data_IF_182102154974
#
_entry.id   IF_182102154974
#
_cell.length_a   1.000
_cell.length_b   1.000
_cell.length_c   1.000
_cell.angle_alpha   90.00
_cell.angle_beta   90.00
_cell.angle_gamma   90.00
#
_symmetry.space_group_name_H-M   'P 1'
#
loop_
_entity.id
_entity.type
_entity.pdbx_description
1 polymer ?
#
# COMPACT_ATOMS: atom_id res chain seq x y z
N UNK A 1 -33.47 -11.96 -15.42
CA UNK A 1 -32.27 -10.86 -14.93
C UNK A 1 -32.62 -9.26 -15.26
N UNK A 2 -32.60 -8.33 -14.28
CA UNK A 2 -33.05 -7.10 -14.89
C UNK A 2 -31.93 -6.04 -13.94
N UNK A 3 -30.69 -5.46 -14.75
CA UNK A 3 -29.80 -4.96 -14.25
C UNK A 3 -30.53 -3.36 -13.65
N UNK A 4 -30.08 -3.56 -12.39
CA UNK A 4 -30.90 -2.24 -11.84
C UNK A 4 -29.60 -0.75 -11.91
N UNK A 5 -30.12 0.02 -12.59
CA UNK A 5 -29.35 1.14 -12.87
C UNK A 5 -28.94 1.85 -11.41
N UNK A 6 -27.86 1.86 -10.75
CA UNK A 6 -27.62 2.30 -9.87
C UNK A 6 -26.91 4.34 -10.22
N UNK A 7 -27.40 5.03 -9.55
CA UNK A 7 -26.60 6.44 -10.38
C UNK A 7 -25.58 6.55 -9.56
N UNK A 8 -24.62 7.43 -10.44
CA UNK A 8 -23.31 7.41 -9.00
C UNK A 8 -24.05 8.77 -8.60
N UNK A 9 -23.62 8.79 -7.33
CA UNK A 9 -23.63 9.74 -6.22
C UNK A 9 -22.13 10.08 -5.84
N UNK A 10 -22.06 11.23 -6.05
CA UNK A 10 -21.06 12.34 -5.94
C UNK A 10 -21.08 12.22 -4.31
N UNK A 11 -19.86 12.10 -3.49
CA UNK A 11 -19.82 12.64 -1.47
C UNK A 11 -20.59 13.80 -1.55
N UNK A 12 -21.53 14.09 -0.38
CA UNK A 12 -21.86 15.49 -0.41
C UNK A 12 -21.16 16.20 0.00
N UNK A 13 -21.52 17.49 0.79
CA UNK A 13 -20.18 18.74 1.02
C UNK A 13 -20.26 18.01 2.92
N UNK A 14 -21.20 17.06 3.58
CA UNK A 14 -20.51 16.36 4.63
C UNK A 14 -20.31 15.06 4.53
N UNK A 15 -19.62 14.49 3.39
CA UNK A 15 -18.60 13.69 3.17
C UNK A 15 -17.20 14.18 2.99
N UNK A 16 -16.87 14.65 3.96
CA UNK A 16 -15.63 15.04 3.85
C UNK A 16 -14.64 13.74 3.85
N UNK A 17 -14.04 13.35 2.69
CA UNK A 17 -12.78 12.61 2.34
C UNK A 17 -11.57 13.16 3.54
N UNK A 18 -11.49 12.61 4.53
CA UNK A 18 -10.65 12.60 5.34
C UNK A 18 -9.43 11.56 4.49
N UNK A 19 -8.14 12.07 4.00
CA UNK A 19 -7.48 11.58 3.62
C UNK A 19 -6.81 11.03 4.72
N UNK A 20 -6.48 8.95 4.02
CA UNK A 20 -5.74 8.95 5.06
C UNK A 20 -3.84 9.09 5.31
N UNK A 21 -3.42 9.53 6.49
CA UNK A 21 -2.11 9.92 6.37
C UNK A 21 -1.12 8.74 6.40
N UNK A 22 0.30 9.05 6.02
CA UNK A 22 1.25 7.98 6.51
C UNK A 22 1.33 7.05 7.52
N UNK A 23 0.96 7.69 8.79
CA UNK A 23 0.61 6.83 9.93
C UNK A 23 -0.42 5.66 10.31
N UNK A 24 -1.47 6.28 8.74
CA UNK A 24 -2.46 5.06 9.07
C UNK A 24 -2.20 4.26 7.75
N UNK A 25 -1.44 4.44 7.33
CA UNK A 25 -0.98 3.42 6.54
C UNK A 25 -0.09 2.28 7.16
N UNK A 26 0.95 2.83 7.57
CA UNK A 26 1.85 2.12 9.01
C UNK A 26 1.06 1.23 9.98
N UNK A 27 0.38 2.17 10.43
CA UNK A 27 -0.69 1.07 11.54
C UNK A 27 -1.35 0.28 10.82
N UNK A 28 -1.92 0.45 9.89
CA UNK A 28 -2.85 -0.89 8.98
C UNK A 28 -1.72 -1.95 8.73
N UNK A 29 -0.31 -1.78 8.33
CA UNK A 29 0.62 -2.58 7.66
C UNK A 29 1.43 -3.74 8.99
N UNK A 30 0.92 -2.94 10.35
CA UNK A 30 1.19 -3.43 11.50
C UNK A 30 0.12 -4.49 12.16
N UNK A 31 -1.07 -3.31 11.79
CA UNK A 31 -2.52 -4.42 11.87
C UNK A 31 -2.26 -5.84 12.63
N UNK A 32 -2.82 -6.83 12.94
CA UNK A 32 -2.92 -8.10 12.94
C UNK A 32 -4.02 -8.70 11.56
N UNK A 33 -4.09 -9.96 10.99
CA UNK A 33 -4.98 -10.12 10.23
C UNK A 33 -5.58 -11.39 10.65
N UNK A 34 -7.00 -11.14 10.65
CA UNK A 34 -7.76 -12.29 11.12
C UNK A 34 -9.28 -12.44 10.20
N UNK A 35 -9.42 -13.73 10.39
CA UNK A 35 -11.01 -13.10 8.88
C UNK A 35 -11.84 -13.42 10.51
N UNK A 36 -13.04 -12.41 10.39
CA UNK A 36 -13.96 -11.87 11.12
C UNK A 36 -15.22 -12.57 10.12
N UNK A 37 -16.05 -13.26 11.00
CA UNK A 37 -16.87 -13.47 10.81
C UNK A 37 -18.04 -12.28 11.16
N UNK A 38 -18.67 -11.21 9.75
CA UNK A 38 -19.31 -10.16 10.31
C UNK A 38 -21.16 -10.85 9.90
N UNK A 39 -21.67 -11.15 9.89
CA UNK A 39 -23.30 -11.78 10.00
C UNK A 39 -23.28 -13.11 10.32
N UNK A 40 -24.05 -13.04 11.33
CA UNK A 40 -24.25 -14.54 12.07
C UNK A 40 -25.01 -14.91 11.50
N UNK A 41 -25.78 -14.52 10.41
CA UNK A 41 -27.07 -15.08 9.43
C UNK A 41 -25.88 -15.68 8.34
N UNK A 42 -25.03 -15.63 7.69
CA UNK A 42 -24.13 -16.04 6.63
C UNK A 42 -23.19 -16.29 7.48
N UNK A 43 -22.77 -18.09 7.26
CA UNK A 43 -21.32 -18.89 7.91
C UNK A 43 -20.07 -18.41 6.96
N UNK A 44 -20.76 -18.01 5.80
CA UNK A 44 -19.57 -17.81 4.50
C UNK A 44 -18.79 -16.36 4.54
N UNK A 45 -19.42 -15.20 5.12
CA UNK A 45 -19.36 -13.88 5.66
C UNK A 45 -18.19 -13.64 5.93
N UNK A 46 -17.26 -13.50 5.43
CA UNK A 46 -15.82 -12.73 5.96
C UNK A 46 -15.40 -11.35 6.24
N UNK A 47 -14.93 -10.96 6.31
CA UNK A 47 -14.69 -9.34 6.66
C UNK A 47 -12.74 -9.89 7.15
N UNK A 48 -11.82 -9.15 6.63
CA UNK A 48 -10.55 -8.84 7.55
C UNK A 48 -9.78 -7.56 8.03
N UNK A 49 -9.72 -8.55 9.21
CA UNK A 49 -9.53 -7.14 10.39
C UNK A 49 -8.12 -6.36 9.98
N UNK A 50 -8.24 -4.98 10.59
CA UNK A 50 -6.93 -4.36 10.39
C UNK A 50 -7.39 -3.35 9.76
N UNK A 51 -8.29 -3.64 8.53
CA UNK A 51 -8.10 -2.59 7.19
C UNK A 51 -9.35 -1.43 7.28
N UNK A 52 -8.89 -0.37 7.93
CA UNK A 52 -9.74 0.69 8.17
C UNK A 52 -10.75 1.41 6.46
N UNK A 53 -11.93 1.17 7.38
CA UNK A 53 -13.05 1.49 5.85
C UNK A 53 -12.37 0.42 5.26
N UNK A 54 -12.43 -0.54 4.74
CA UNK A 54 -12.37 -1.80 3.49
C UNK A 54 -11.11 -1.04 2.70
N UNK A 55 -10.36 -0.27 2.93
CA UNK A 55 -9.47 0.31 2.30
C UNK A 55 -9.93 1.78 1.44
N UNK A 56 -11.50 1.54 1.56
CA UNK A 56 -11.81 2.32 0.58
C UNK A 56 -12.01 4.46 0.33
N UNK A 57 -10.49 4.72 1.17
CA UNK A 57 -10.34 6.04 0.86
C UNK A 57 -8.83 6.20 0.95
N UNK A 58 -8.10 5.09 0.72
CA UNK A 58 -6.93 4.62 0.26
C UNK A 58 -5.64 5.13 -1.22
N UNK A 59 -5.43 6.33 -0.69
CA UNK A 59 -5.08 7.13 -2.30
C UNK A 59 -3.90 6.06 -2.72
N UNK A 60 -3.25 4.80 -2.40
CA UNK A 60 -2.47 3.83 -2.45
C UNK A 60 -2.82 3.03 -1.77
N UNK A 61 -3.43 1.12 -2.47
CA UNK A 61 -3.29 0.08 -1.34
C UNK A 61 -1.95 -0.66 -1.33
N UNK A 62 -1.36 -0.51 -0.37
CA UNK A 62 0.05 -0.78 0.35
C UNK A 62 -0.45 -2.10 0.81
N UNK A 63 -1.80 -2.56 1.00
CA UNK A 63 -1.74 -4.18 1.72
C UNK A 63 -3.36 -4.25 0.52
N UNK A 64 -3.24 -5.18 0.34
CA UNK A 64 -4.82 -5.83 -0.21
C UNK A 64 -5.14 -7.57 0.00
N UNK A 65 -6.19 -7.42 0.44
CA UNK A 65 -6.04 -8.82 1.09
C UNK A 65 -7.59 -9.54 0.47
N UNK A 66 -7.51 -10.73 0.06
CA UNK A 66 -8.93 -11.26 -0.41
C UNK A 66 -9.39 -11.98 0.57
N UNK A 67 -10.26 -11.20 1.18
CA UNK A 67 -11.18 -12.17 2.16
C UNK A 67 -12.37 -12.93 1.86
N UNK A 68 -12.82 -13.53 0.80
CA UNK A 68 -12.96 -14.65 0.00
C UNK A 68 -12.41 -16.07 0.37
N UNK A 69 -11.25 -15.55 0.87
CA UNK A 69 -10.33 -16.89 0.59
C UNK A 69 -10.46 -17.76 2.47
N UNK A 70 -11.28 -16.46 3.53
CA UNK A 70 -11.10 -16.92 4.91
C UNK A 70 -12.29 -17.94 4.55
N UNK A 71 -12.61 -19.01 5.52
CA UNK A 71 -13.05 -20.60 5.76
C UNK A 71 -13.76 -20.57 7.23
N UNK A 72 -13.10 -19.93 7.99
CA UNK A 72 -13.42 -19.84 9.61
C UNK A 72 -13.25 -18.44 10.25
N UNK A 73 -14.08 -17.89 11.39
CA UNK A 73 -13.42 -17.29 12.53
C UNK A 73 -12.48 -17.40 12.61
N UNK A 74 -11.66 -16.39 12.85
CA UNK A 74 -10.37 -15.98 13.71
C UNK A 74 -8.77 -16.56 13.23
N UNK A 75 -9.10 -17.61 12.15
CA UNK A 75 -8.49 -17.90 11.05
C UNK A 75 -6.75 -17.04 10.80
N UNK A 76 -5.82 -17.22 10.77
CA UNK A 76 -5.26 -16.09 9.87
C UNK A 76 -5.26 -15.37 8.24
N UNK A 77 -5.21 -14.32 8.44
CA UNK A 77 -5.47 -13.51 7.06
C UNK A 77 -4.45 -13.27 6.03
N UNK A 78 -3.21 -13.21 7.21
CA UNK A 78 -1.63 -13.12 6.65
C UNK A 78 -1.60 -13.59 5.22
N UNK A 79 -1.61 -14.75 4.90
CA UNK A 79 -1.59 -15.64 3.90
C UNK A 79 -2.93 -15.19 2.65
N UNK A 80 -3.73 -14.39 3.03
CA UNK A 80 -4.54 -14.02 1.87
C UNK A 80 -4.43 -12.02 1.74
N UNK A 81 -3.29 -12.16 2.26
CA UNK A 81 -3.17 -10.34 2.07
C UNK A 81 -1.49 -10.70 1.13
N UNK A 82 -1.65 -9.34 0.07
CA UNK A 82 -0.24 -8.86 -0.65
C UNK A 82 -0.21 -7.55 -0.34
N UNK A 83 1.11 -7.54 0.53
CA UNK A 83 1.97 -5.87 0.75
C UNK A 83 2.89 -5.58 -0.71
N UNK A 84 3.10 -4.24 -0.36
CA UNK A 84 3.18 -4.08 -1.68
C UNK A 84 4.42 -2.87 -0.64
N UNK A 85 5.61 -2.21 -1.53
CA UNK A 85 6.69 -1.77 -1.42
C UNK A 85 6.09 -0.10 -1.76
N UNK A 86 6.55 0.80 -0.85
CA UNK A 86 7.37 2.39 -1.20
C UNK A 86 8.13 2.32 -2.08
N UNK A 87 8.00 2.56 -3.54
CA UNK A 87 9.39 3.01 -4.07
C UNK A 87 9.32 4.31 -4.27
N UNK A 88 10.69 4.69 -3.70
CA UNK A 88 11.02 6.21 -4.18
C UNK A 88 12.12 6.29 -5.29
N UNK A 89 11.84 6.92 -6.50
CA UNK A 89 12.59 6.56 -7.39
C UNK A 89 13.17 8.63 -8.01
N UNK A 90 14.24 8.43 -8.50
CA UNK A 90 14.01 9.86 -9.31
C UNK A 90 13.73 9.67 -10.76
N UNK A 91 13.10 10.68 -11.54
CA UNK A 91 12.83 10.33 -12.93
C UNK A 91 13.94 9.90 -13.64
N UNK A 92 14.96 10.27 -13.37
CA UNK A 92 15.83 9.66 -14.23
C UNK A 92 17.38 9.44 -13.45
N UNK A 93 17.89 8.48 -14.00
CA UNK A 93 19.47 8.27 -12.69
C UNK A 93 20.40 9.28 -12.84
N UNK A 94 20.28 10.38 -14.07
CA UNK A 94 21.26 10.78 -14.06
C UNK A 94 20.80 12.56 -13.36
N UNK A 95 19.61 12.11 -12.55
CA UNK A 95 19.04 13.61 -11.78
C UNK A 95 19.25 13.49 -10.37
N UNK A 96 21.48 13.91 -10.03
CA UNK A 96 21.80 13.75 -8.80
C UNK A 96 20.67 14.68 -7.25
N UNK A 97 20.01 15.29 -8.27
CA UNK A 97 18.98 16.57 -7.32
C UNK A 97 18.00 15.71 -7.00
N UNK A 98 17.54 15.11 -7.44
CA UNK A 98 16.29 14.09 -7.21
C UNK A 98 16.30 12.71 -6.56
N UNK A 99 18.12 12.30 -6.95
CA UNK A 99 18.38 11.18 -6.15
C UNK A 99 18.65 11.24 -4.55
N UNK A 100 19.14 12.73 -4.41
CA UNK A 100 19.42 13.08 -3.36
C UNK A 100 17.84 13.25 -2.44
N UNK A 101 17.35 13.97 -3.30
CA UNK A 101 15.93 14.41 -2.88
C UNK A 101 14.93 12.91 -1.97
N UNK A 102 15.17 12.10 -2.64
CA UNK A 102 14.91 10.19 -2.59
C UNK A 102 15.41 9.92 -1.17
N UNK A 103 16.63 9.81 -1.32
CA UNK A 103 17.64 9.29 0.10
C UNK A 103 17.41 10.19 1.29
N UNK A 104 17.26 11.37 1.06
CA UNK A 104 16.45 12.42 2.23
C UNK A 104 15.27 11.73 3.00
N UNK A 105 14.18 11.94 2.04
CA UNK A 105 12.65 11.47 1.94
C UNK A 105 12.80 9.62 2.90
N UNK A 106 13.62 9.28 1.95
CA UNK A 106 13.51 7.50 2.86
C UNK A 106 14.15 7.58 4.29
N UNK A 107 15.48 8.57 4.12
CA UNK A 107 15.56 8.67 5.70
C UNK A 107 14.70 9.78 6.83
N UNK A 108 13.65 10.53 6.25
CA UNK A 108 13.08 11.09 6.77
C UNK A 108 11.84 10.41 7.45
N UNK A 109 11.22 9.18 6.52
CA UNK A 109 10.45 8.47 6.92
C UNK A 109 11.02 7.17 7.49
N UNK A 110 12.15 7.03 7.69
CA UNK A 110 12.55 5.86 9.09
C UNK A 110 12.85 6.46 9.87
N UNK A 111 13.08 7.76 10.17
CA UNK A 111 13.48 8.94 11.42
C UNK A 111 12.19 8.56 11.81
N UNK A 112 10.84 8.43 11.45
CA UNK A 112 9.44 9.47 11.93
C UNK A 112 8.94 8.40 12.32
N UNK A 113 9.35 7.07 11.30
CA UNK A 113 8.22 5.55 11.72
C UNK A 113 9.32 5.14 11.56
N UNK A 114 10.30 4.88 12.72
CA UNK A 114 11.29 3.88 12.53
C UNK A 114 10.75 2.23 12.93
N UNK A 115 9.59 1.82 12.33
CA UNK A 115 9.17 0.10 12.60
C UNK A 115 8.91 0.29 11.26
N UNK A 116 9.09 0.87 10.07
CA UNK A 116 9.53 1.12 8.58
C UNK A 116 10.79 0.62 8.54
N UNK A 117 11.80 -0.22 9.33
CA UNK A 117 12.86 -0.50 9.25
C UNK A 117 12.89 -1.94 8.98
N UNK A 118 13.58 -2.52 8.27
CA UNK A 118 13.92 -3.93 8.39
C UNK A 118 13.81 -5.00 9.84
N UNK A 119 14.75 -3.67 10.44
CA UNK A 119 15.19 -4.85 11.87
C UNK A 119 13.86 -4.77 12.76
N UNK A 120 12.73 -4.33 12.74
CA UNK A 120 11.86 -3.82 13.28
C UNK A 120 11.16 -4.75 13.82
N UNK A 121 11.17 -6.14 12.92
CA UNK A 121 10.05 -6.68 12.74
C UNK A 121 8.88 -6.57 12.93
N UNK A 122 8.06 -5.66 12.75
CA UNK A 122 7.00 -4.91 12.95
C UNK A 122 5.91 -5.13 11.55
N UNK A 123 6.41 -5.77 10.71
CA UNK A 123 5.58 -6.14 9.12
C UNK A 123 5.57 -7.56 9.27
N UNK A 124 4.63 -8.19 8.35
CA UNK A 124 4.48 -9.45 8.10
C UNK A 124 4.93 -9.51 7.10
N UNK A 125 6.12 -9.20 6.46
CA UNK A 125 6.93 -9.10 5.49
C UNK A 125 8.88 -9.22 5.67
N UNK A 126 9.17 -9.55 5.04
CA UNK A 126 10.99 -10.05 5.23
C UNK A 126 11.75 -8.93 4.25
N UNK A 127 11.25 -7.62 3.46
CA UNK A 127 11.92 -6.89 2.89
C UNK A 127 11.27 -5.18 3.57
N UNK A 128 12.46 -4.53 2.57
CA UNK A 128 12.07 -3.40 3.24
C UNK A 128 10.79 -2.70 2.10
N UNK A 129 10.09 -2.10 3.74
CA UNK A 129 8.84 -1.40 3.30
C UNK A 129 8.99 -0.62 2.32
N UNK A 130 10.37 0.56 2.17
CA UNK A 130 10.71 1.70 1.13
C UNK A 130 11.90 1.25 0.76
N UNK A 131 11.91 1.17 -0.64
CA UNK A 131 12.80 0.67 -1.89
C UNK A 131 13.46 2.01 -2.52
N UNK A 132 14.70 2.32 -2.50
CA UNK A 132 15.04 3.42 -3.37
C UNK A 132 16.28 2.64 -3.69
N UNK A 133 16.47 1.82 -4.33
CA UNK A 133 17.31 1.09 -5.70
C UNK A 133 16.79 1.45 -6.95
N UNK A 134 15.47 1.84 -7.13
CA UNK A 134 14.79 1.97 -8.35
C UNK A 134 15.20 3.65 -8.97
N UNK A 135 16.30 3.60 -9.65
CA UNK A 135 17.17 4.78 -10.00
C UNK A 135 16.65 5.98 -10.85
N UNK A 136 15.53 5.12 -11.95
CA UNK A 136 15.16 5.52 -13.07
C UNK A 136 13.58 5.59 -13.53
N UNK A 137 12.53 5.98 -14.32
CA UNK A 137 12.06 5.30 -15.02
C UNK A 137 11.95 4.16 -15.58
N UNK A 138 13.27 4.48 -16.54
CA UNK A 138 13.66 2.86 -17.16
C UNK A 138 13.66 1.73 -16.01
N UNK A 139 14.11 2.13 -15.08
CA UNK A 139 14.58 1.21 -14.17
C UNK A 139 13.05 0.47 -13.57
N UNK A 140 12.56 1.40 -13.05
CA UNK A 140 10.84 1.17 -13.13
C UNK A 140 10.41 0.38 -14.28
N UNK A 141 10.57 0.81 -15.05
CA UNK A 141 9.11 -0.20 -16.19
C UNK A 141 9.79 -1.59 -16.46
N UNK A 142 11.17 -1.76 -16.33
CA UNK A 142 12.48 -2.87 -16.19
C UNK A 142 11.60 -3.83 -15.21
N UNK A 143 11.34 -3.19 -13.79
CA UNK A 143 11.16 -4.08 -12.87
C UNK A 143 9.76 -4.67 -12.82
N UNK A 144 8.34 -3.65 -13.31
CA UNK A 144 7.47 -4.03 -13.22
C UNK A 144 7.11 -5.21 -14.02
N UNK A 145 7.65 -4.72 -15.46
CA UNK A 145 7.47 -5.64 -16.50
C UNK A 145 8.26 -7.51 -16.36
N UNK A 146 9.25 -7.46 -15.45
CA UNK A 146 9.63 -8.52 -14.73
C UNK A 146 8.57 -9.43 -14.52
N UNK A 147 9.04 -11.04 -15.47
CA UNK A 147 7.96 -12.21 -15.25
C UNK A 147 7.88 -12.39 -14.09
N UNK A 148 8.67 -12.42 -12.97
CA UNK A 148 8.63 -12.68 -11.76
C UNK A 148 7.46 -11.52 -10.56
N UNK A 149 7.23 -10.71 -10.92
CA UNK A 149 6.68 -9.79 -10.83
C UNK A 149 5.37 -9.67 -9.96
N UNK A 150 5.51 -9.63 -8.79
CA UNK A 150 4.71 -10.11 -7.51
C UNK A 150 4.86 -10.95 -7.00
N UNK A 151 6.11 -11.83 -7.36
CA UNK A 151 6.25 -13.17 -6.53
C UNK A 151 7.33 -12.93 -5.20
N UNK A 152 7.73 -13.83 -4.66
CA UNK A 152 8.39 -13.63 -3.35
C UNK A 152 9.86 -13.49 -3.73
N UNK A 153 10.39 -11.96 -2.99
CA UNK A 153 11.79 -11.19 -3.71
C UNK A 153 11.50 -10.74 -4.73
N UNK A 154 10.48 -10.21 -5.42
CA UNK A 154 10.00 -9.04 -6.11
C UNK A 154 8.49 -8.48 -6.28
N UNK A 155 8.16 -7.94 -4.96
CA UNK A 155 6.93 -7.59 -4.22
C UNK A 155 6.73 -6.24 -5.28
N UNK A 156 5.39 -5.95 -5.38
CA UNK A 156 4.46 -5.31 -5.98
C UNK A 156 5.11 -3.66 -5.56
N UNK A 157 5.18 -2.97 -5.90
CA UNK A 157 5.78 -1.19 -5.99
C UNK A 157 4.33 -0.03 -5.58
N UNK A 158 4.41 0.35 -4.68
CA UNK A 158 3.69 1.55 -5.11
C UNK A 158 4.92 3.01 -5.20
N UNK A 159 4.30 3.67 -6.62
CA UNK A 159 5.52 4.72 -6.47
C UNK A 159 5.13 5.67 -6.27
N UNK A 160 6.70 6.75 -6.26
CA UNK A 160 6.87 8.05 -5.93
C UNK A 160 7.54 8.36 -6.78
N UNK A 161 7.62 9.58 -7.17
CA UNK A 161 8.28 9.76 -8.03
C UNK A 161 8.44 11.41 -7.29
N UNK A 162 10.29 12.02 -8.07
CA UNK A 162 10.89 12.77 -8.25
C UNK A 162 11.31 13.35 -9.58
N UNK A 163 11.02 14.87 -9.80
CA UNK A 163 11.78 15.74 -10.85
C UNK A 163 12.13 16.96 -10.10
N UNK A 164 13.33 17.34 -10.92
CA UNK A 164 13.68 18.80 -10.68
C UNK A 164 13.16 19.89 -11.28
N UNK A 165 12.25 19.11 -12.16
CA UNK A 165 10.79 20.06 -13.07
C UNK A 165 9.27 20.26 -12.53
N UNK A 166 8.74 18.73 -12.02
CA UNK A 166 7.29 18.67 -11.95
C UNK A 166 7.56 17.55 -10.37
N UNK A 167 6.62 17.66 -8.98
CA UNK A 167 6.48 16.95 -8.48
C UNK A 167 5.45 16.45 -9.00
N UNK A 168 6.01 14.75 -9.52
CA UNK A 168 4.52 14.23 -10.29
C UNK A 168 4.37 12.78 -9.47
N UNK A 169 2.72 12.71 -8.90
CA UNK A 169 2.63 11.80 -8.30
C UNK A 169 3.00 11.13 -6.94
N UNK A 170 3.11 11.38 -5.76
CA UNK A 170 1.74 11.64 -4.74
C UNK A 170 0.80 12.96 -4.17
N UNK A 171 0.39 13.84 -4.51
CA UNK A 171 -0.38 14.62 -3.57
C UNK A 171 0.04 14.00 -2.30
N UNK A 172 0.62 14.20 -1.06
CA UNK A 172 0.50 14.13 0.72
C UNK A 172 -0.23 14.88 0.93
N UNK A 173 -2.02 15.37 0.66
CA UNK A 173 -2.62 16.43 1.11
C UNK A 173 -2.94 15.81 2.83
#
# INVERSE_FOLDING_TARGET
>A
FSATVVEPKFPSSSDTIIPFSFQDYVTTLQAQRICINTDPKDLDYFEISGLRDKGYNWPVPFVKCDSRRCKADGESALVYCEYNQLSLSPSSSDDIIAGEMVDRFAQYIHTRYPQTSDDSGAFPFTYDFIRTDIKSNTALDDYVTRKDYGESGVPKVAVYHFSSVHICCFSLF
#
